data_IF_708572979378
#
_entry.id   IF_708572979378
#
_cell.length_a   1.000
_cell.length_b   1.000
_cell.length_c   1.000
_cell.angle_alpha   90.00
_cell.angle_beta   90.00
_cell.angle_gamma   90.00
#
_symmetry.space_group_name_H-M   'P 1'
#
loop_
_entity.id
_entity.type
_entity.pdbx_description
1 polymer ?
#
# COMPACT_ATOMS: atom_id res chain seq x y z
N UNK A 1 9.94 10.43 21.36
CA UNK A 1 10.54 10.81 20.66
C UNK A 1 9.91 11.76 19.62
N UNK A 2 10.66 12.60 18.38
CA UNK A 2 10.77 13.25 17.59
C UNK A 2 10.55 12.79 16.70
N UNK A 3 9.59 12.21 16.03
CA UNK A 3 9.55 11.23 14.36
C UNK A 3 9.31 12.42 13.32
N UNK A 4 9.68 12.33 12.02
CA UNK A 4 9.77 12.76 11.28
C UNK A 4 9.00 11.43 9.87
N UNK A 5 7.94 11.46 9.29
CA UNK A 5 7.23 10.72 8.09
C UNK A 5 7.07 11.01 7.28
N UNK A 6 7.68 10.58 6.25
CA UNK A 6 7.55 11.04 4.67
C UNK A 6 7.01 10.19 4.22
N UNK A 7 6.22 10.49 3.12
CA UNK A 7 4.74 9.91 2.63
C UNK A 7 3.83 9.69 3.80
N UNK A 8 3.37 10.72 4.30
CA UNK A 8 2.49 10.78 5.58
C UNK A 8 0.70 10.71 4.79
N UNK A 9 1.31 11.22 3.41
CA UNK A 9 -0.16 11.29 2.84
C UNK A 9 -0.60 9.52 2.43
N UNK A 10 0.23 9.10 2.50
CA UNK A 10 0.46 7.22 1.36
C UNK A 10 -0.49 6.41 2.03
N UNK A 11 -0.64 5.56 1.94
CA UNK A 11 -1.61 4.38 2.20
C UNK A 11 -0.91 3.90 4.01
N UNK A 12 0.76 3.55 4.25
CA UNK A 12 1.14 2.84 4.89
C UNK A 12 1.07 4.20 5.99
N UNK A 13 1.50 5.39 5.57
CA UNK A 13 2.42 6.29 6.27
C UNK A 13 1.15 7.11 7.07
N UNK A 14 -0.28 7.21 6.75
CA UNK A 14 -0.99 7.77 7.23
C UNK A 14 -1.86 7.06 8.45
N UNK A 15 -1.46 5.78 7.98
CA UNK A 15 -2.14 4.48 9.39
C UNK A 15 -0.59 4.68 10.26
N UNK A 16 0.22 4.70 10.41
CA UNK A 16 1.49 5.08 10.92
C UNK A 16 1.50 6.61 11.68
N UNK A 17 1.60 7.34 11.33
CA UNK A 17 1.47 8.37 11.80
C UNK A 17 0.17 8.49 12.88
N UNK A 18 -1.34 7.73 12.87
CA UNK A 18 -1.93 7.40 13.77
C UNK A 18 -1.56 6.22 15.28
N UNK A 19 -0.85 5.35 14.74
CA UNK A 19 0.01 4.17 15.46
C UNK A 19 1.01 5.22 16.17
N UNK A 20 1.44 6.61 15.75
CA UNK A 20 2.97 6.97 16.41
C UNK A 20 2.19 7.86 17.43
N UNK A 21 1.06 8.21 17.15
CA UNK A 21 0.62 9.50 18.25
C UNK A 21 -0.21 8.77 18.95
N UNK A 22 -0.40 7.45 19.17
CA UNK A 22 -1.36 6.74 20.20
C UNK A 22 -0.20 5.88 21.22
N UNK A 23 0.98 6.20 20.59
CA UNK A 23 2.52 5.62 21.60
C UNK A 23 3.13 7.05 22.25
N UNK A 24 2.58 7.76 21.91
CA UNK A 24 2.66 9.18 22.40
C UNK A 24 3.56 10.42 22.01
N UNK A 25 3.96 9.66 20.56
CA UNK A 25 5.67 10.32 20.05
C UNK A 25 5.03 11.37 19.14
N UNK A 26 5.47 12.48 19.46
CA UNK A 26 5.50 13.66 18.52
C UNK A 26 5.87 13.60 16.99
N UNK A 27 4.88 14.13 16.20
CA UNK A 27 4.70 13.39 15.05
C UNK A 27 5.00 14.70 14.17
N UNK A 28 6.04 14.58 12.97
CA UNK A 28 6.22 15.74 12.17
C UNK A 28 5.86 14.56 10.87
N UNK A 29 4.58 15.49 10.32
CA UNK A 29 3.94 14.46 9.29
C UNK A 29 4.67 15.72 7.82
N UNK A 30 5.21 14.87 6.87
CA UNK A 30 5.78 15.35 5.90
C UNK A 30 5.20 15.15 4.46
N UNK A 31 4.73 15.89 3.61
CA UNK A 31 4.28 15.72 2.13
C UNK A 31 4.91 16.67 1.61
N UNK A 32 5.22 16.29 -0.15
CA UNK A 32 5.14 17.51 -0.88
C UNK A 32 3.75 18.50 -0.95
N UNK A 33 2.61 18.58 -0.67
CA UNK A 33 1.49 19.25 -0.49
C UNK A 33 1.00 18.58 1.13
N UNK A 34 1.21 19.72 1.38
CA UNK A 34 0.90 19.56 2.98
C UNK A 34 -0.73 20.31 3.13
N UNK A 35 -1.12 20.51 2.35
CA UNK A 35 -2.96 20.98 2.18
C UNK A 35 -3.38 19.77 2.15
N UNK A 36 -2.80 18.47 1.59
CA UNK A 36 -3.45 16.74 1.30
C UNK A 36 -3.47 16.57 2.68
N UNK A 37 -2.69 17.00 3.85
CA UNK A 37 -2.87 16.48 4.97
C UNK A 37 -4.24 16.79 5.73
N UNK A 38 -4.79 17.99 5.72
CA UNK A 38 -5.34 18.62 6.22
C UNK A 38 -6.87 17.68 6.18
N UNK A 39 -6.93 16.35 5.39
CA UNK A 39 -7.84 15.86 5.24
C UNK A 39 -7.74 14.80 6.10
N UNK A 40 -7.13 14.15 6.80
CA UNK A 40 -6.87 13.38 7.77
C UNK A 40 -6.94 13.68 9.35
N UNK A 41 -7.43 13.09 9.71
CA UNK A 41 -8.06 13.07 10.88
C UNK A 41 -7.13 13.18 12.27
N UNK A 42 -5.84 13.00 11.71
CA UNK A 42 -4.97 13.23 13.18
C UNK A 42 -4.27 14.74 12.57
N UNK A 43 -4.94 15.48 11.95
CA UNK A 43 -4.19 16.50 11.13
C UNK A 43 -4.04 17.46 12.38
N UNK A 44 -4.34 18.05 13.37
CA UNK A 44 -4.06 18.86 14.31
C UNK A 44 -3.13 18.52 15.34
N UNK A 45 -3.23 17.16 15.47
CA UNK A 45 -2.26 16.02 16.48
C UNK A 45 -0.89 16.30 15.86
N UNK A 46 -0.36 16.69 14.53
CA UNK A 46 0.68 17.09 14.05
C UNK A 46 1.52 18.10 13.81
N UNK A 47 2.68 17.77 13.44
CA UNK A 47 3.36 19.24 13.05
C UNK A 47 3.78 19.17 11.57
N UNK A 48 2.65 19.94 10.37
CA UNK A 48 3.01 19.41 8.99
C UNK A 48 4.05 20.27 8.46
N UNK A 49 4.55 19.69 7.37
CA UNK A 49 5.79 19.91 6.49
C UNK A 49 5.56 19.96 5.23
N UNK A 50 5.96 20.93 4.00
CA UNK A 50 6.27 20.25 3.00
C UNK A 50 7.64 19.85 2.63
N UNK A 51 7.54 18.79 2.55
CA UNK A 51 8.67 18.04 1.99
C UNK A 51 8.83 17.21 0.88
N UNK A 52 9.77 17.72 0.19
CA UNK A 52 10.18 16.70 -1.61
C UNK A 52 11.68 16.44 -1.38
N UNK A 53 11.44 14.42 -1.44
CA UNK A 53 12.55 13.98 -1.19
C UNK A 53 13.62 14.48 -2.39
N UNK A 54 12.99 14.46 -3.38
CA UNK A 54 13.88 14.91 -4.68
C UNK A 54 14.02 16.45 -4.78
N UNK A 55 14.34 17.14 -3.84
CA UNK A 55 14.99 18.31 -3.71
C UNK A 55 15.51 18.37 -2.28
N UNK A 56 16.74 18.82 -2.72
CA UNK A 56 17.58 18.67 -1.23
C UNK A 56 17.47 20.27 -0.10
N UNK A 57 16.66 21.05 -1.18
CA UNK A 57 16.74 22.77 -0.44
C UNK A 57 15.20 22.32 0.10
N UNK A 58 14.08 21.70 -0.31
CA UNK A 58 13.07 21.21 0.50
C UNK A 58 13.34 20.49 1.79
N UNK A 59 14.06 19.65 1.61
CA UNK A 59 14.29 18.42 2.85
C UNK A 59 15.25 19.47 4.22
N UNK A 60 16.36 20.34 3.41
CA UNK A 60 17.00 20.81 4.85
C UNK A 60 16.03 21.60 5.33
N UNK A 61 15.55 22.32 4.51
CA UNK A 61 13.97 23.23 5.07
C UNK A 61 12.69 22.76 6.21
N UNK A 62 12.79 21.95 5.65
CA UNK A 62 11.68 20.59 6.39
C UNK A 62 12.55 20.37 7.80
N UNK A 63 13.57 19.82 7.74
CA UNK A 63 14.52 19.35 9.10
C UNK A 63 14.78 20.35 9.85
N UNK A 64 15.47 21.53 9.53
CA UNK A 64 15.32 22.74 10.13
C UNK A 64 14.23 23.41 10.85
N UNK A 65 12.93 22.83 10.34
CA UNK A 65 11.93 23.83 10.96
C UNK A 65 11.04 22.69 11.69
N UNK A 66 11.49 21.45 11.99
CA UNK A 66 11.08 19.90 12.27
C UNK A 66 12.08 20.48 13.88
N UNK A 67 12.83 20.91 14.29
CA UNK A 67 13.67 20.68 15.62
C UNK A 67 14.75 19.79 15.00
N UNK A 68 15.27 19.26 16.43
CA UNK A 68 15.81 17.99 16.69
C UNK A 68 14.80 16.90 16.17
N UNK A 69 15.19 16.03 15.43
CA UNK A 69 14.88 14.69 14.91
C UNK A 69 15.18 13.62 15.54
N UNK A 70 14.56 12.60 16.26
CA UNK A 70 14.84 11.33 16.46
C UNK A 70 15.05 10.06 15.94
N UNK A 71 14.19 10.05 14.61
CA UNK A 71 13.74 9.06 14.20
C UNK A 71 13.11 9.32 12.43
N UNK A 72 13.79 9.32 11.34
CA UNK A 72 12.90 9.41 9.85
C UNK A 72 12.05 8.13 9.73
N UNK A 73 10.78 8.13 9.06
CA UNK A 73 10.47 7.17 8.51
C UNK A 73 10.65 7.60 6.71
N UNK A 74 11.24 6.69 6.02
CA UNK A 74 11.25 6.81 4.49
C UNK A 74 10.05 5.95 4.28
N UNK A 75 8.75 6.75 3.68
CA UNK A 75 8.21 5.76 3.08
C UNK A 75 7.33 6.11 1.67
N UNK A 76 8.72 6.62 0.89
CA UNK A 76 8.30 7.15 -0.18
C UNK A 76 8.32 6.38 -1.62
N UNK A 77 7.99 6.29 -2.58
CA UNK A 77 8.31 5.33 -3.88
C UNK A 77 7.31 6.30 -5.25
N UNK A 78 8.23 5.74 -6.04
CA UNK A 78 8.08 6.22 -7.40
C UNK A 78 7.70 5.27 -8.55
N UNK A 79 7.11 4.26 -7.79
CA UNK A 79 6.57 2.59 -8.60
C UNK A 79 5.15 3.04 -9.35
N UNK A 80 4.79 2.92 -10.64
CA UNK A 80 4.28 2.72 -11.77
C UNK A 80 4.76 4.44 -12.61
N UNK A 81 5.92 5.20 -12.41
CA UNK A 81 5.86 6.52 -12.61
C UNK A 81 7.41 5.51 -13.84
N UNK A 82 7.58 6.58 -14.91
CA UNK A 82 8.86 5.88 -15.64
C UNK A 82 9.62 6.10 -15.07
N UNK A 83 10.81 6.24 -15.27
CA UNK A 83 12.01 6.39 -14.62
C UNK A 83 12.65 6.08 -13.12
N UNK A 84 11.26 5.51 -12.04
CA UNK A 84 11.43 5.76 -11.14
C UNK A 84 12.30 5.45 -10.07
N UNK A 85 13.03 4.25 -10.55
CA UNK A 85 14.32 3.54 -10.05
C UNK A 85 15.06 4.69 -9.94
N UNK A 86 15.73 5.38 -10.67
CA UNK A 86 16.72 6.29 -10.57
C UNK A 86 16.42 7.28 -9.84
N UNK A 87 15.00 8.05 -10.04
CA UNK A 87 14.38 9.09 -8.77
C UNK A 87 14.35 8.23 -7.36
N UNK A 88 13.79 7.08 -7.42
CA UNK A 88 13.30 6.53 -5.72
C UNK A 88 15.30 6.76 -4.86
N UNK A 89 16.07 6.43 -6.17
CA UNK A 89 17.08 6.08 -5.33
C UNK A 89 18.07 7.37 -4.99
N UNK A 90 17.89 8.39 -6.25
CA UNK A 90 18.32 9.67 -5.59
C UNK A 90 17.25 10.54 -4.67
N UNK A 91 16.16 10.30 -4.58
CA UNK A 91 15.15 10.92 -3.37
C UNK A 91 15.95 10.35 -2.26
N UNK A 92 16.08 8.41 -2.23
CA UNK A 92 16.95 8.49 -0.72
C UNK A 92 17.98 8.37 -0.53
N UNK A 93 19.01 8.94 -1.20
CA UNK A 93 20.34 9.37 -0.96
C UNK A 93 20.49 11.29 -0.79
N UNK A 94 19.32 12.07 -0.78
CA UNK A 94 19.21 13.48 -1.19
C UNK A 94 19.18 13.14 0.60
N UNK A 95 17.36 12.24 1.30
CA UNK A 95 17.79 12.58 2.30
C UNK A 95 18.03 11.99 3.30
N UNK A 96 18.76 10.64 3.45
CA UNK A 96 20.01 9.82 4.21
C UNK A 96 21.24 11.30 4.52
N UNK A 97 21.85 11.79 3.84
CA UNK A 97 22.25 13.14 3.38
C UNK A 97 21.97 14.09 3.97
N UNK A 98 20.75 14.56 4.24
CA UNK A 98 20.07 15.87 4.80
C UNK A 98 19.89 15.19 6.08
N UNK A 99 19.53 13.62 6.61
CA UNK A 99 19.34 13.46 7.64
C UNK A 99 20.38 13.44 8.43
N UNK A 100 21.87 12.83 8.11
CA UNK A 100 22.97 12.48 8.86
C UNK A 100 23.28 14.35 9.39
N UNK A 101 23.44 15.18 8.44
CA UNK A 101 23.64 16.57 8.44
C UNK A 101 22.87 17.32 9.63
N UNK A 102 21.62 17.01 9.40
CA UNK A 102 20.71 17.52 10.77
C UNK A 102 21.01 17.02 11.93
N UNK A 103 21.58 15.71 11.94
CA UNK A 103 22.21 14.93 13.26
C UNK A 103 20.77 13.49 13.72
N UNK A 104 20.35 13.25 12.98
CA UNK A 104 18.56 12.39 13.12
C UNK A 104 19.59 10.60 13.14
N UNK A 105 18.91 10.04 14.16
CA UNK A 105 20.22 9.35 14.81
C UNK A 105 19.29 8.23 14.10
N UNK A 106 18.19 7.83 13.64
CA UNK A 106 17.80 6.45 12.98
C UNK A 106 16.88 7.03 11.68
N UNK A 107 17.02 5.68 10.70
CA UNK A 107 16.16 6.29 9.91
C UNK A 107 15.39 4.58 9.42
N UNK A 108 13.98 4.45 9.41
CA UNK A 108 13.60 3.43 9.36
C UNK A 108 12.35 3.60 7.72
N UNK A 109 12.88 2.13 6.91
CA UNK A 109 12.51 2.28 5.69
C UNK A 109 11.69 0.95 5.78
N UNK A 110 10.47 1.24 5.06
CA UNK A 110 9.65 0.23 4.27
C UNK A 110 9.69 -0.02 3.08
N UNK A 111 10.48 -1.04 2.71
CA UNK A 111 10.59 -1.61 1.15
C UNK A 111 9.73 -2.89 0.83
N UNK A 112 10.25 -3.50 -0.15
CA UNK A 112 9.72 -4.98 -0.59
C UNK A 112 11.00 -5.66 0.37
N UNK A 113 10.57 -6.99 0.14
CA UNK A 113 11.00 -8.47 0.12
C UNK A 113 12.65 -8.16 -1.18
N UNK A 114 13.64 -8.47 -1.03
CA UNK A 114 14.72 -8.78 -1.93
C UNK A 114 15.00 -10.74 -1.81
N UNK A 115 14.38 -11.17 -2.95
CA UNK A 115 14.89 -12.10 -2.78
C UNK A 115 16.59 -12.96 -3.06
N UNK A 116 16.79 -13.62 -2.96
CA UNK A 116 18.37 -13.58 -3.57
C UNK A 116 18.76 -14.13 -4.60
N UNK A 117 17.82 -13.72 -5.66
CA UNK A 117 18.08 -14.20 -6.85
C UNK A 117 19.09 -13.51 -7.70
N UNK A 118 19.63 -14.18 -8.63
CA UNK A 118 20.35 -13.30 -9.18
C UNK A 118 19.51 -12.21 -10.31
N UNK A 119 18.40 -12.52 -11.34
CA UNK A 119 17.54 -11.32 -12.14
C UNK A 119 16.67 -11.18 -11.03
N UNK A 120 16.61 -9.75 -10.58
CA UNK A 120 15.71 -9.17 -9.96
C UNK A 120 14.37 -8.58 -10.83
N UNK A 121 13.19 -7.98 -10.79
CA UNK A 121 12.25 -7.29 -11.06
C UNK A 121 13.03 -5.75 -11.12
N UNK A 122 12.79 -5.09 -12.20
CA UNK A 122 12.62 -3.23 -11.83
C UNK A 122 12.56 -2.83 -10.45
N UNK A 123 11.36 -3.69 -10.35
CA UNK A 123 10.75 -3.17 -9.08
C UNK A 123 11.13 -3.85 -7.67
N UNK A 124 12.03 -4.82 -7.63
CA UNK A 124 12.51 -5.43 -6.26
C UNK A 124 14.07 -4.89 -6.63
N UNK A 125 14.51 -4.93 -7.24
CA UNK A 125 16.07 -4.06 -7.67
C UNK A 125 15.99 -2.34 -7.19
N UNK A 126 14.90 -1.58 -7.50
CA UNK A 126 14.96 -0.32 -6.72
C UNK A 126 14.72 -0.17 -5.66
N UNK A 127 13.88 -1.43 -4.50
CA UNK A 127 13.79 -1.81 -3.13
C UNK A 127 14.88 -1.74 -2.59
N UNK A 128 16.75 -2.63 -3.48
CA UNK A 128 17.85 -2.69 -2.66
C UNK A 128 18.21 -1.54 -2.61
N UNK A 129 18.31 -0.97 -3.87
CA UNK A 129 19.36 0.25 -4.42
C UNK A 129 18.76 1.65 -3.65
N UNK A 130 17.51 1.61 -3.19
CA UNK A 130 17.21 2.48 -1.94
C UNK A 130 17.46 2.23 -0.75
N UNK A 131 17.45 1.01 -0.24
CA UNK A 131 17.98 0.77 0.96
C UNK A 131 19.68 1.01 1.29
N UNK A 132 20.78 0.65 0.30
CA UNK A 132 21.78 0.98 -0.23
C UNK A 132 22.06 2.24 0.07
N UNK A 133 21.23 2.95 -1.10
CA UNK A 133 21.13 4.47 -1.05
C UNK A 133 20.67 5.91 0.42
N UNK A 134 19.71 4.72 1.26
CA UNK A 134 19.58 5.05 2.76
C UNK A 134 20.56 5.28 3.18
N UNK A 135 21.81 3.79 2.93
CA UNK A 135 23.18 3.68 4.04
C UNK A 135 24.09 4.58 4.17
N UNK A 136 23.92 5.60 5.64
CA UNK A 136 25.36 6.57 5.28
C UNK A 136 25.84 6.75 6.87
N UNK A 137 27.28 6.82 6.68
CA UNK A 137 27.74 7.02 8.34
C UNK A 137 26.82 7.86 9.18
N UNK A 138 26.72 7.80 10.13
CA UNK A 138 25.43 8.44 11.27
C UNK A 138 24.22 7.79 11.65
N UNK A 139 23.40 7.86 10.86
CA UNK A 139 21.90 7.57 10.99
C UNK A 139 22.23 5.91 10.97
N UNK A 140 21.31 5.28 11.88
CA UNK A 140 21.09 3.61 11.81
C UNK A 140 20.53 3.80 11.23
N UNK A 141 20.12 2.70 10.37
CA UNK A 141 19.72 2.33 9.21
C UNK A 141 18.17 0.68 9.87
N UNK A 142 17.18 1.18 9.58
CA UNK A 142 16.33 -0.38 9.70
C UNK A 142 15.12 -0.25 8.64
N UNK A 143 15.79 -1.62 8.29
CA UNK A 143 15.15 -1.65 7.05
C UNK A 143 14.21 -3.01 6.97
N UNK A 144 12.87 -2.23 7.01
CA UNK A 144 11.60 -3.63 7.38
C UNK A 144 11.23 -3.95 6.05
N UNK A 145 11.40 -5.33 5.03
CA UNK A 145 10.80 -5.52 3.85
C UNK A 145 9.58 -6.28 4.12
N UNK A 146 8.69 -6.36 2.98
CA UNK A 146 7.24 -6.89 3.09
C UNK A 146 6.80 -6.99 1.63
N UNK A 147 6.50 -8.11 1.52
CA UNK A 147 5.63 -8.45 0.49
C UNK A 147 4.25 -8.20 0.09
N UNK A 148 3.23 -9.45 0.61
CA UNK A 148 2.00 -8.55 0.48
C UNK A 148 1.54 -7.90 1.49
N UNK A 149 0.64 -6.51 1.56
CA UNK A 149 0.23 -6.14 2.68
C UNK A 149 -0.88 -6.28 2.46
N UNK A 150 -1.87 -6.68 3.50
CA UNK A 150 -3.63 -6.72 3.37
C UNK A 150 -3.85 -5.57 4.12
N UNK A 151 -4.95 -5.13 3.83
CA UNK A 151 -5.81 -4.01 4.38
C UNK A 151 -6.20 -3.05 2.89
N UNK A 152 -7.49 -2.81 3.11
CA UNK A 152 -8.15 -1.99 2.24
C UNK A 152 -7.35 -0.19 2.19
N UNK A 153 -7.11 0.30 0.60
CA UNK A 153 -6.30 1.11 0.22
C UNK A 153 -4.87 0.79 -0.46
N UNK A 154 -4.34 -0.81 0.61
CA UNK A 154 -3.14 -1.18 -0.14
C UNK A 154 -2.94 -1.75 -1.61
N UNK A 155 -1.98 -1.35 -2.64
CA UNK A 155 -2.05 -1.62 -3.77
C UNK A 155 -2.20 -3.15 -4.06
N UNK A 156 -1.43 -3.30 -3.39
CA UNK A 156 -1.32 -5.22 -3.59
C UNK A 156 -2.98 -6.07 -3.45
N UNK A 157 -3.20 -5.53 -2.24
CA UNK A 157 -4.91 -5.89 -2.05
C UNK A 157 -5.68 -5.48 -2.97
N UNK A 158 -6.21 -4.40 -2.94
CA UNK A 158 -6.88 -3.64 -3.88
C UNK A 158 -6.43 -4.06 -5.49
N UNK A 159 -5.10 -5.10 -5.82
CA UNK A 159 -4.88 -5.17 -7.10
C UNK A 159 -6.07 -6.68 -7.30
N UNK A 160 -5.56 -7.72 -6.07
CA UNK A 160 -6.25 -8.55 -5.89
C UNK A 160 -7.78 -8.97 -5.93
N UNK A 161 -8.10 -7.74 -5.20
CA UNK A 161 -9.46 -7.46 -5.04
C UNK A 161 -10.18 -7.29 -6.53
N UNK A 162 -9.72 -6.20 -7.15
CA UNK A 162 -10.44 -5.75 -8.41
C UNK A 162 -10.03 -7.26 -9.66
N UNK A 163 -8.82 -8.26 -9.22
CA UNK A 163 -8.76 -9.44 -9.84
C UNK A 163 -10.34 -10.35 -9.57
N UNK A 164 -10.41 -10.36 -8.50
CA UNK A 164 -11.11 -11.38 -7.53
C UNK A 164 -12.61 -10.75 -7.98
N UNK A 165 -12.75 -9.57 -7.90
CA UNK A 165 -14.47 -9.10 -8.30
C UNK A 165 -14.81 -8.88 -9.97
N UNK A 166 -13.83 -8.91 -10.51
CA UNK A 166 -13.69 -9.34 -12.13
C UNK A 166 -14.16 -10.62 -12.75
N UNK A 167 -13.24 -11.19 -12.45
CA UNK A 167 -12.97 -12.57 -12.66
C UNK A 167 -13.64 -14.04 -12.41
N UNK A 168 -15.20 -14.40 -12.50
CA UNK A 168 -15.66 -15.27 -11.93
C UNK A 168 -15.17 -16.52 -12.15
N UNK A 169 -14.72 -16.62 -14.13
CA UNK A 169 -13.44 -17.54 -14.13
C UNK A 169 -12.20 -16.93 -14.07
N UNK A 170 -11.24 -17.99 -13.64
CA UNK A 170 -10.19 -16.78 -13.06
C UNK A 170 -9.06 -18.33 -13.62
N UNK A 171 -8.15 -17.25 -15.06
CA UNK A 171 -7.07 -18.24 -15.54
C UNK A 171 -6.33 -17.56 -14.05
N UNK A 172 -5.53 -19.25 -14.09
CA UNK A 172 -4.61 -19.53 -13.01
C UNK A 172 -3.48 -20.25 -13.78
N UNK A 173 -2.28 -19.11 -14.33
CA UNK A 173 -0.88 -19.14 -14.05
C UNK A 173 -0.05 -19.78 -13.21
N UNK A 174 0.84 -20.78 -13.92
CA UNK A 174 1.71 -21.91 -13.11
C UNK A 174 2.49 -20.43 -11.91
N UNK A 175 3.03 -19.52 -12.44
CA UNK A 175 3.39 -18.30 -11.26
C UNK A 175 2.66 -18.15 -10.13
N UNK A 176 1.44 -18.35 -10.05
CA UNK A 176 0.40 -17.57 -9.04
C UNK A 176 0.69 -18.95 -8.06
N UNK A 177 1.35 -19.97 -7.97
CA UNK A 177 2.31 -20.96 -7.35
C UNK A 177 3.25 -20.77 -6.40
N UNK A 178 3.61 -19.73 -6.99
CA UNK A 178 5.11 -19.33 -6.14
C UNK A 178 4.62 -19.02 -4.92
N UNK A 179 5.38 -19.09 -3.85
CA UNK A 179 4.98 -18.71 -2.19
C UNK A 179 5.46 -17.36 -1.56
N UNK A 180 4.18 -16.82 -0.99
CA UNK A 180 4.39 -15.66 -0.42
C UNK A 180 4.56 -15.74 0.77
N UNK A 181 4.79 -15.00 1.72
CA UNK A 181 4.32 -14.50 2.65
C UNK A 181 3.56 -12.96 3.11
N UNK A 182 1.80 -13.02 3.11
CA UNK A 182 1.40 -11.88 3.34
C UNK A 182 0.89 -11.45 5.01
N UNK A 183 1.34 -10.10 4.93
CA UNK A 183 1.39 -9.45 6.37
C UNK A 183 -0.36 -8.68 6.40
N UNK A 184 -0.74 -8.41 7.77
CA UNK A 184 -1.71 -7.53 7.88
C UNK A 184 -0.77 -5.97 8.29
N UNK A 185 -1.76 -5.29 7.63
CA UNK A 185 -1.28 -3.90 7.80
C UNK A 185 -1.07 -3.33 9.31
N UNK A 186 -1.85 -4.05 10.22
CA UNK A 186 -2.06 -4.13 11.59
C UNK A 186 -0.76 -4.38 12.24
N UNK A 187 -0.51 -5.27 11.71
CA UNK A 187 1.14 -5.98 12.46
C UNK A 187 2.45 -5.54 11.74
N UNK A 188 1.90 -4.85 10.21
CA UNK A 188 3.13 -3.77 9.67
C UNK A 188 3.40 -2.32 10.76
N UNK A 189 2.26 -2.25 10.98
CA UNK A 189 2.72 -0.81 12.09
C UNK A 189 2.55 -1.06 13.28
N UNK A 190 2.65 -2.10 13.90
CA UNK A 190 3.21 -2.60 14.74
C UNK A 190 4.85 -2.78 14.97
N UNK A 191 5.53 -3.33 14.08
CA UNK A 191 6.43 -3.65 13.72
C UNK A 191 7.55 -2.61 13.39
N UNK A 192 6.61 -1.18 12.70
CA UNK A 192 6.89 0.09 12.39
C UNK A 192 6.86 1.08 13.45
N UNK A 193 6.21 0.91 14.23
CA UNK A 193 6.63 1.88 15.79
C UNK A 193 7.48 1.03 16.82
N UNK A 194 7.42 -0.18 16.78
CA UNK A 194 8.59 -0.93 17.66
C UNK A 194 10.06 -0.63 17.14
N UNK A 195 10.07 -0.36 15.74
CA UNK A 195 11.50 0.24 14.80
C UNK A 195 12.18 1.58 15.54
N UNK A 196 11.19 2.01 16.03
CA UNK A 196 11.57 3.95 16.68
C UNK A 196 12.71 3.46 17.97
N UNK A 197 12.51 2.35 18.23
CA UNK A 197 13.50 2.37 19.61
C UNK A 197 14.56 1.00 19.21
N UNK A 198 15.96 1.80 18.95
CA UNK A 198 17.19 1.11 19.09
C UNK A 198 17.05 -0.21 20.08
N UNK A 199 16.87 -0.41 21.27
CA UNK A 199 16.78 -1.13 22.51
C UNK A 199 15.72 -2.16 22.22
N UNK A 200 14.68 -2.38 21.18
CA UNK A 200 13.77 -3.11 20.67
C UNK A 200 14.45 -3.45 19.24
N UNK A 201 14.47 -3.03 18.47
CA UNK A 201 15.15 -3.39 17.08
C UNK A 201 16.37 -2.96 16.84
N UNK A 202 17.18 -3.36 16.74
CA UNK A 202 18.28 -2.57 16.35
C UNK A 202 18.60 -2.38 14.38
N UNK A 203 19.78 -1.82 14.65
CA UNK A 203 19.56 -1.28 12.51
C UNK A 203 20.17 -3.06 12.29
N UNK A 204 19.56 -3.01 11.06
CA UNK A 204 19.42 -3.98 10.15
C UNK A 204 18.46 -4.34 9.26
N UNK A 205 18.57 -5.21 8.62
CA UNK A 205 17.42 -5.44 7.59
C UNK A 205 16.76 -6.94 8.30
N UNK A 206 15.66 -6.74 8.15
CA UNK A 206 14.23 -7.78 8.46
C UNK A 206 13.31 -7.76 7.40
N UNK A 207 12.97 -8.85 7.66
CA UNK A 207 11.61 -9.33 6.36
C UNK A 207 10.50 -9.56 7.56
N UNK A 208 9.27 -8.80 6.78
CA UNK A 208 8.16 -8.76 8.17
C UNK A 208 6.99 -10.22 7.25
N UNK A 209 6.55 -10.93 8.34
CA UNK A 209 6.01 -12.16 7.66
C UNK A 209 4.77 -12.21 8.55
N UNK A 210 3.71 -12.61 7.83
CA UNK A 210 2.23 -12.93 8.53
C UNK A 210 2.89 -13.77 9.30
N UNK A 211 1.20 -14.88 9.84
CA UNK A 211 1.76 -15.92 10.80
C UNK A 211 1.71 -17.09 9.40
N UNK A 212 1.75 -17.28 8.53
CA UNK A 212 1.63 -18.21 7.52
C UNK A 212 2.03 -18.06 6.11
N UNK A 213 2.69 -18.90 5.28
CA UNK A 213 2.75 -18.72 3.92
C UNK A 213 1.55 -19.26 3.13
N UNK A 214 1.91 -18.98 2.09
CA UNK A 214 0.60 -18.57 1.12
C UNK A 214 1.12 -18.94 -0.46
N UNK A 215 -0.27 -18.78 -1.62
CA UNK A 215 0.26 -18.58 -2.95
C UNK A 215 -0.82 -17.65 -3.21
N UNK A 216 -0.40 -16.83 -4.09
CA UNK A 216 -1.25 -15.62 -4.94
C UNK A 216 -2.81 -16.43 -4.90
N UNK A 217 -2.54 -17.92 -5.69
CA UNK A 217 -3.84 -18.57 -5.90
C UNK A 217 -4.37 -18.87 -4.59
N UNK A 218 -4.11 -19.26 -3.59
CA UNK A 218 -4.48 -19.30 -2.24
C UNK A 218 -5.02 -18.01 -1.69
N UNK A 219 -4.32 -17.32 -1.83
CA UNK A 219 -5.12 -15.69 -1.38
C UNK A 219 -6.22 -15.33 -2.31
N UNK A 220 -6.37 -15.97 -3.36
CA UNK A 220 -7.39 -15.47 -4.28
C UNK A 220 -9.12 -16.51 -3.61
N UNK A 221 -8.36 -17.32 -3.31
CA UNK A 221 -9.59 -18.49 -2.87
C UNK A 221 -9.89 -17.91 -1.63
N UNK A 222 -9.27 -17.68 -0.94
CA UNK A 222 -9.57 -16.90 0.46
C UNK A 222 -10.33 -15.40 0.25
N UNK A 223 -9.73 -15.09 -0.54
CA UNK A 223 -10.98 -13.34 -1.11
C UNK A 223 -11.89 -13.93 -1.43
N UNK A 224 -12.31 -14.82 -2.35
CA UNK A 224 -13.46 -15.69 -3.15
C UNK A 224 -14.47 -15.79 -1.82
N UNK A 225 -13.79 -16.55 -0.82
CA UNK A 225 -14.76 -17.17 0.60
C UNK A 225 -14.72 -16.27 1.15
N UNK A 226 -14.29 -15.24 1.51
CA UNK A 226 -14.40 -14.33 2.57
C UNK A 226 -15.27 -13.59 1.87
N UNK A 227 -15.18 -13.45 0.71
CA UNK A 227 -16.36 -11.96 -0.19
C UNK A 227 -17.25 -12.66 0.09
N UNK A 228 -17.72 -13.82 -0.20
CA UNK A 228 -18.65 -14.52 -0.69
C UNK A 228 -18.76 -14.79 -2.13
N UNK A 229 -17.69 -14.45 -3.04
CA UNK A 229 -17.80 -14.42 -4.42
C UNK A 229 -17.50 -15.75 -4.75
N UNK A 230 -18.05 -16.23 -5.57
CA UNK A 230 -18.17 -17.30 -6.44
C UNK A 230 -16.96 -17.45 -7.68
N UNK A 231 -15.80 -18.08 -7.42
CA UNK A 231 -14.84 -18.37 -8.80
C UNK A 231 -14.72 -19.64 -8.92
N UNK A 232 -14.31 -20.07 -10.26
CA UNK A 232 -13.48 -21.59 -10.61
C UNK A 232 -12.56 -21.10 -11.41
N UNK A 233 -11.08 -21.75 -10.80
CA UNK A 233 -10.05 -21.62 -11.45
C UNK A 233 -9.80 -22.57 -12.42
N UNK A 234 -9.40 -21.84 -13.64
CA UNK A 234 -8.92 -22.29 -14.89
C UNK A 234 -7.19 -22.41 -14.71
N UNK A 235 -6.74 -23.25 -14.87
CA UNK A 235 -5.39 -23.64 -15.13
C UNK A 235 -4.72 -23.89 -16.33
N UNK A 236 -4.20 -22.52 -17.08
CA UNK A 236 -3.32 -22.13 -17.94
C UNK A 236 -2.07 -22.43 -18.33
N UNK A 237 -1.15 -22.52 -17.48
CA UNK A 237 -0.23 -23.26 -17.96
C UNK A 237 0.97 -22.00 -17.79
N UNK A 238 2.00 -22.33 -18.31
CA UNK A 238 2.64 -20.99 -18.08
C UNK A 238 2.22 -19.72 -19.59
N UNK A 239 1.92 -18.71 -18.38
CA UNK A 239 2.10 -17.49 -19.32
C UNK A 239 2.63 -16.39 -19.06
N UNK A 240 3.19 -15.71 -19.98
CA UNK A 240 4.44 -15.08 -19.70
C UNK A 240 3.58 -13.78 -18.50
N UNK A 241 5.06 -13.36 -17.70
CA UNK A 241 4.36 -12.38 -16.99
C UNK A 241 3.76 -10.87 -17.76
N UNK A 242 4.69 -10.41 -18.81
CA UNK A 242 4.50 -9.12 -19.54
C UNK A 242 3.04 -9.67 -20.25
N UNK A 243 2.81 -10.50 -20.87
CA UNK A 243 1.40 -10.86 -21.48
C UNK A 243 0.12 -10.78 -20.05
N UNK A 244 0.42 -11.13 -18.81
CA UNK A 244 -0.42 -11.00 -18.00
C UNK A 244 -0.29 -9.71 -17.84
N UNK A 245 0.48 -8.31 -17.38
CA UNK A 245 0.76 -7.58 -17.22
C UNK A 245 -0.20 -6.28 -18.03
N UNK A 246 0.05 -6.72 -19.36
CA UNK A 246 -0.88 -6.01 -20.54
C UNK A 246 -2.10 -6.35 -20.32
N UNK A 247 -2.28 -7.42 -20.10
CA UNK A 247 -4.72 -8.00 -19.54
C UNK A 247 -4.84 -7.65 -18.73
N UNK A 248 -3.68 -7.47 -17.43
CA UNK A 248 -3.97 -7.03 -16.21
C UNK A 248 -4.06 -5.22 -16.03
N UNK A 249 -3.62 -4.46 -16.97
CA UNK A 249 -3.37 -2.91 -17.30
C UNK A 249 -4.64 -2.81 -18.08
N UNK A 250 -5.24 -3.22 -18.82
CA UNK A 250 -6.69 -3.05 -19.71
C UNK A 250 -7.97 -3.62 -18.89
N UNK A 251 -7.80 -5.05 -18.04
CA UNK A 251 -8.94 -5.04 -17.25
C UNK A 251 -9.32 -4.59 -16.12
N UNK A 252 -8.01 -4.31 -15.60
CA UNK A 252 -8.00 -3.57 -14.20
C UNK A 252 -7.96 -2.36 -14.09
N UNK A 253 -8.40 -1.50 -12.96
CA UNK A 253 -8.61 0.09 -12.94
C UNK A 253 -7.10 0.74 -12.47
N UNK A 254 -6.04 -0.41 -12.21
CA UNK A 254 -5.20 0.23 -12.11
C UNK A 254 -4.48 0.80 -13.15
N UNK A 255 -3.47 2.19 -12.49
CA UNK A 255 -2.45 2.43 -13.55
C UNK A 255 -1.73 1.35 -14.38
N UNK A 256 -1.49 1.26 -15.36
CA UNK A 256 -0.56 0.60 -16.08
C UNK A 256 0.57 0.39 -16.18
N UNK A 257 1.65 1.03 -15.74
CA UNK A 257 3.02 0.77 -15.45
C UNK A 257 2.80 0.33 -13.91
N UNK A 258 1.91 0.65 -12.87
CA UNK A 258 1.97 0.35 -11.38
C UNK A 258 1.66 -1.57 -11.81
N UNK A 259 0.68 -1.58 -12.63
CA UNK A 259 0.20 -3.33 -12.85
C UNK A 259 1.77 -4.01 -13.70
N UNK A 260 2.45 -3.53 -14.60
CA UNK A 260 3.41 -4.06 -15.58
C UNK A 260 4.28 -4.49 -13.68
N UNK A 261 4.71 -3.35 -12.93
CA UNK A 261 5.73 -3.21 -12.05
C UNK A 261 5.59 -4.71 -11.05
N UNK A 262 4.45 -4.48 -11.04
CA UNK A 262 3.90 -5.61 -10.07
C UNK A 262 4.12 -6.77 -10.41
N UNK A 263 3.31 -6.69 -11.20
CA UNK A 263 2.88 -8.15 -11.84
C UNK A 263 4.34 -9.14 -12.41
N UNK A 264 5.57 -8.30 -12.80
CA UNK A 264 6.61 -8.76 -12.99
C UNK A 264 7.22 -9.86 -11.55
N UNK A 265 6.98 -8.96 -10.40
CA UNK A 265 7.65 -9.41 -9.12
C UNK A 265 6.84 -10.81 -8.75
N UNK A 266 5.63 -10.80 -9.15
CA UNK A 266 5.08 -12.17 -8.80
C UNK A 266 6.01 -13.45 -9.35
N UNK A 267 6.86 -13.39 -10.76
CA UNK A 267 7.74 -14.31 -11.01
C UNK A 267 8.73 -15.46 -9.80
N UNK A 268 9.21 -14.34 -8.90
CA UNK A 268 9.53 -13.82 -7.87
C UNK A 268 9.06 -15.25 -6.11
N UNK A 269 9.65 -16.08 -5.83
CA UNK A 269 9.05 -16.42 -4.63
C UNK A 269 9.15 -15.21 -3.27
N UNK A 270 7.89 -14.14 -2.53
CA UNK A 270 7.99 -13.20 -1.55
C UNK A 270 8.12 -14.13 -0.14
N UNK A 271 9.21 -14.79 0.32
CA UNK A 271 8.60 -15.42 1.30
C UNK A 271 10.04 -14.72 2.57
N UNK A 272 9.92 -14.20 3.56
CA UNK A 272 10.99 -14.00 4.60
C UNK A 272 11.89 -14.94 4.87
N UNK A 273 12.79 -14.16 4.47
CA UNK A 273 14.55 -14.92 4.44
C UNK A 273 15.47 -14.25 5.86
N UNK A 274 15.43 -12.91 5.69
CA UNK A 274 15.69 -12.58 7.44
C UNK A 274 14.52 -12.37 8.13
N UNK A 275 14.79 -13.01 9.23
CA UNK A 275 13.96 -13.64 10.43
C UNK A 275 14.73 -13.09 11.66
N UNK A 276 13.94 -12.78 12.73
CA UNK A 276 14.44 -12.84 14.33
C UNK A 276 13.73 -11.13 14.65
N UNK A 277 13.04 -10.77 13.92
CA UNK A 277 12.27 -9.51 14.33
C UNK A 277 11.11 -9.68 15.28
N UNK A 278 10.38 -11.22 14.85
CA UNK A 278 9.63 -11.43 15.75
C UNK A 278 9.89 -12.12 17.14
N UNK A 279 11.08 -12.57 17.52
CA UNK A 279 11.81 -12.94 18.76
C UNK A 279 11.95 -11.15 19.36
N UNK A 280 12.07 -10.50 18.80
CA UNK A 280 12.29 -9.28 19.80
C UNK A 280 10.90 -8.44 19.79
N UNK A 281 10.37 -8.55 18.94
CA UNK A 281 8.86 -7.94 18.76
C UNK A 281 8.09 -9.15 19.15
N UNK A 282 7.40 -8.92 20.60
CA UNK A 282 6.51 -10.00 21.32
C UNK A 282 5.35 -10.03 20.52
N UNK A 283 4.77 -11.39 19.83
CA UNK A 283 3.03 -11.19 19.28
C UNK A 283 1.44 -10.51 19.82
N UNK A 284 1.31 -9.62 19.31
CA UNK A 284 -0.12 -9.03 19.84
C UNK A 284 -1.00 -9.81 20.49
N UNK A 285 -1.82 -9.25 21.87
CA UNK A 285 -2.55 -10.42 22.60
C UNK A 285 -3.64 -10.88 21.24
N UNK A 286 -3.95 -12.59 21.13
CA UNK A 286 -4.23 -12.88 20.06
C UNK A 286 -3.27 -13.65 18.51
N UNK A 287 -2.21 -13.09 19.01
CA UNK A 287 -1.34 -13.71 18.03
C UNK A 287 -1.22 -12.27 16.62
N UNK A 288 -0.79 -12.79 15.50
CA UNK A 288 -0.34 -12.38 14.40
C UNK A 288 -1.74 -12.41 13.73
N UNK A 289 -2.45 -11.54 12.64
CA UNK A 289 -3.77 -11.83 12.10
C UNK A 289 -3.53 -12.88 10.86
N UNK A 290 -4.40 -13.69 10.88
CA UNK A 290 -4.23 -14.55 9.70
C UNK A 290 -5.19 -13.92 8.75
N UNK A 291 -4.42 -14.53 7.08
CA UNK A 291 -5.26 -13.88 6.17
C UNK A 291 -6.60 -13.76 6.12
N UNK A 292 -7.00 -14.67 6.69
CA UNK A 292 -8.77 -14.55 6.50
C UNK A 292 -9.13 -13.14 7.13
N UNK A 293 -8.69 -13.57 8.39
CA UNK A 293 -9.03 -11.86 9.16
C UNK A 293 -8.91 -11.06 8.78
N UNK A 294 -7.60 -10.77 7.98
CA UNK A 294 -7.08 -9.80 7.68
C UNK A 294 -7.78 -9.22 6.47
N UNK A 295 -8.46 -10.24 5.46
CA UNK A 295 -9.30 -10.30 4.41
C UNK A 295 -10.44 -9.73 4.84
N UNK A 296 -11.13 -10.26 5.87
CA UNK A 296 -12.56 -9.87 6.40
C UNK A 296 -12.38 -8.41 6.89
N UNK A 297 -11.51 -7.82 7.64
CA UNK A 297 -11.77 -6.53 8.47
C UNK A 297 -11.10 -5.54 7.21
N UNK A 298 -10.72 -6.01 6.09
CA UNK A 298 -10.42 -4.87 5.14
C UNK A 298 -11.95 -4.54 4.34
N UNK A 299 -12.31 -5.77 3.75
CA UNK A 299 -13.81 -5.92 3.51
C UNK A 299 -15.18 -5.08 4.50
N UNK A 300 -14.78 -5.11 5.46
CA UNK A 300 -16.12 -4.83 6.68
C UNK A 300 -16.00 -2.90 6.16
N UNK A 301 -15.28 -2.43 6.33
CA UNK A 301 -15.00 -1.04 5.86
C UNK A 301 -15.86 -0.75 4.43
N UNK A 302 -16.37 -1.46 3.47
CA UNK A 302 -17.35 -1.19 2.55
C UNK A 302 -18.54 -0.96 2.81
N UNK A 303 -18.97 -1.94 3.54
CA UNK A 303 -20.16 -1.48 4.13
C UNK A 303 -21.07 -0.10 4.65
N UNK A 304 -22.31 0.03 4.03
CA UNK A 304 -22.83 1.10 4.16
C UNK A 304 -23.15 2.24 5.82
N UNK A 305 -22.35 1.65 6.88
CA UNK A 305 -21.51 2.91 7.53
C UNK A 305 -21.03 4.13 7.53
N UNK A 306 -21.47 4.33 8.22
CA UNK A 306 -20.92 6.05 8.52
C UNK A 306 -19.93 6.26 8.79
N UNK A 307 -18.64 6.44 7.29
CA UNK A 307 -16.92 6.14 7.64
C UNK A 307 -17.08 7.91 8.71
N UNK A 308 -16.02 6.50 9.13
CA UNK A 308 -15.05 6.96 10.83
C UNK A 308 -13.77 8.33 10.53
N UNK A 309 -13.69 9.38 11.08
CA UNK A 309 -12.45 9.92 10.59
C UNK A 309 -11.24 8.58 11.51
N UNK A 310 -10.23 8.93 10.56
CA UNK A 310 -8.56 8.21 10.73
C UNK A 310 -8.11 8.44 11.91
N UNK A 311 -8.51 7.82 13.06
CA UNK A 311 -8.14 8.40 14.15
C UNK A 311 -6.99 6.91 15.21
N UNK A 312 -6.64 7.33 16.29
CA UNK A 312 -6.04 6.16 16.95
C UNK A 312 -6.91 4.63 17.15
N UNK A 313 -8.25 5.12 17.40
CA UNK A 313 -9.37 4.14 17.13
C UNK A 313 -10.06 3.35 16.32
N UNK A 314 -9.21 3.99 15.02
CA UNK A 314 -9.96 3.48 13.91
C UNK A 314 -9.05 1.95 13.40
N UNK A 315 -9.86 1.01 12.56
CA UNK A 315 -9.13 -0.14 12.72
C UNK A 315 -8.37 0.46 11.25
N UNK A 316 -7.15 -0.11 11.08
CA UNK A 316 -6.17 -0.01 9.99
C UNK A 316 -6.10 -0.60 8.77
N UNK A 317 -6.78 -1.58 8.98
CA UNK A 317 -7.82 -2.43 7.80
C UNK A 317 -8.48 -1.69 7.07
N UNK A 318 -8.89 -0.65 7.25
CA UNK A 318 -10.56 -0.21 6.69
C UNK A 318 -9.70 0.51 6.27
N UNK A 319 -10.47 1.40 5.04
CA UNK A 319 -10.12 2.97 4.21
C UNK A 319 -10.31 3.99 5.30
N UNK A 320 -9.44 4.97 5.30
CA UNK A 320 -9.67 6.49 6.02
C UNK A 320 -11.04 6.73 5.61
N UNK A 321 -11.51 6.65 4.37
CA UNK A 321 -12.67 7.28 3.80
C UNK A 321 -13.52 8.05 4.75
N UNK A 322 -13.52 8.80 5.45
CA UNK A 322 -14.57 9.44 6.40
C UNK A 322 -15.57 10.11 5.22
N UNK A 323 -17.16 10.45 5.79
CA UNK A 323 -18.04 11.03 4.99
C UNK A 323 -17.07 12.54 4.54
N UNK A 324 -16.66 12.93 5.16
CA UNK A 324 -16.04 14.12 4.75
C UNK A 324 -15.08 14.33 3.61
N UNK A 325 -14.11 13.22 3.10
CA UNK A 325 -13.67 13.03 1.97
C UNK A 325 -14.46 11.67 1.16
N UNK A 326 -14.74 11.60 0.07
CA UNK A 326 -15.12 10.14 -0.70
C UNK A 326 -13.84 9.72 -1.23
N UNK A 327 -12.77 10.46 -1.35
CA UNK A 327 -11.30 9.79 -1.95
C UNK A 327 -10.73 10.22 -0.54
N UNK A 328 -10.34 9.30 0.56
CA UNK A 328 -9.22 9.15 1.21
C UNK A 328 -8.32 9.62 0.65
N UNK A 329 -6.94 10.87 0.49
CA UNK A 329 -6.05 10.92 0.10
C UNK A 329 -4.75 9.78 0.15
N UNK A 330 -4.88 9.04 1.13
CA UNK A 330 -4.00 7.83 1.38
C UNK A 330 -4.75 6.73 0.54
N UNK A 331 -5.39 6.23 0.06
CA UNK A 331 -5.86 5.43 -0.59
C UNK A 331 -6.30 5.36 -2.13
N UNK A 332 -5.62 4.84 -2.93
CA UNK A 332 -5.40 4.71 -4.27
C UNK A 332 -6.58 5.67 -4.98
N UNK A 333 -6.93 6.35 -6.10
CA UNK A 333 -8.17 6.54 -6.66
C UNK A 333 -9.22 5.68 -7.04
N UNK A 334 -8.88 4.73 -7.30
CA UNK A 334 -9.30 3.02 -8.03
C UNK A 334 -9.15 2.48 -7.26
N UNK A 335 -9.11 2.32 -6.04
CA UNK A 335 -9.07 1.56 -4.86
C UNK A 335 -10.69 1.58 -4.17
N UNK A 336 -11.32 0.12 -3.97
CA UNK A 336 -12.50 0.55 -2.75
C UNK A 336 -13.20 -0.60 -3.85
N UNK A 337 -12.74 -1.62 -4.62
CA UNK A 337 -13.43 -2.92 -5.37
C UNK A 337 -14.26 -2.09 -6.47
N UNK A 338 -14.89 -2.61 -7.31
CA UNK A 338 -15.34 -2.55 -8.65
C UNK A 338 -16.63 -1.45 -8.31
N UNK A 339 -17.72 -2.21 -7.04
CA UNK A 339 -18.75 -1.10 -7.29
C UNK A 339 -18.26 0.43 -6.96
N UNK A 340 -17.16 0.52 -6.48
CA UNK A 340 -17.08 1.71 -5.99
C UNK A 340 -16.46 2.44 -6.95
N UNK A 341 -15.40 1.81 -7.85
CA UNK A 341 -15.21 2.12 -8.91
C UNK A 341 -15.87 2.70 -9.99
N UNK A 342 -16.92 1.71 -10.56
CA UNK A 342 -17.89 2.17 -11.00
C UNK A 342 -19.22 3.50 -11.12
N UNK A 343 -19.14 3.68 -9.46
CA UNK A 343 -19.80 4.83 -9.42
C UNK A 343 -18.90 5.55 -9.09
N UNK A 344 -17.40 5.98 -9.06
CA UNK A 344 -16.52 7.03 -9.06
C UNK A 344 -16.72 7.24 -10.78
N UNK A 345 -16.88 6.69 -11.63
CA UNK A 345 -16.96 7.34 -12.99
C UNK A 345 -18.30 7.42 -13.62
N UNK A 346 -19.42 6.39 -12.90
CA UNK A 346 -20.57 7.01 -13.55
C UNK A 346 -20.84 8.47 -12.68
N UNK A 347 -20.32 8.66 -11.50
CA UNK A 347 -20.40 10.15 -11.23
C UNK A 347 -19.74 11.35 -12.19
N UNK A 348 -18.68 11.08 -12.82
CA UNK A 348 -18.13 12.05 -14.06
C UNK A 348 -19.07 11.95 -14.86
N UNK A 349 -19.95 11.38 -15.19
CA UNK A 349 -20.37 10.93 -16.67
C UNK A 349 -21.74 10.95 -16.54
N UNK A 350 -22.62 11.18 -15.50
CA UNK A 350 -24.13 11.12 -15.16
C UNK A 350 -24.30 12.16 -14.71
N UNK A 351 -25.55 13.24 -14.94
CA UNK A 351 -26.06 13.94 -14.02
C UNK A 351 -26.57 13.84 -12.90
N UNK A 352 -26.42 14.77 -12.24
CA UNK A 352 -26.76 14.94 -10.62
C UNK A 352 -28.30 13.97 -10.62
N UNK A 353 -28.81 14.01 -11.05
CA UNK A 353 -30.89 13.85 -11.18
C UNK A 353 -30.62 12.22 -11.74
N UNK A 354 -30.07 11.59 -12.69
CA UNK A 354 -29.31 10.23 -12.79
C UNK A 354 -28.48 9.21 -11.87
N UNK A 355 -27.90 10.11 -10.48
CA UNK A 355 -26.98 8.95 -9.92
C UNK A 355 -27.90 8.17 -9.09
N UNK A 356 -29.19 8.25 -8.72
CA UNK A 356 -29.84 7.44 -7.63
C UNK A 356 -30.02 6.33 -8.54
N UNK A 357 -30.04 6.08 -9.98
CA UNK A 357 -30.05 4.72 -10.68
C UNK A 357 -29.05 3.91 -10.45
N UNK A 358 -27.74 4.62 -10.48
CA UNK A 358 -26.33 3.93 -10.28
C UNK A 358 -26.28 3.14 -8.56
N UNK A 359 -27.41 2.86 -7.80
CA UNK A 359 -27.75 2.16 -6.86
C UNK A 359 -27.88 0.72 -7.37
N UNK A 360 -28.61 0.67 -8.29
CA UNK A 360 -28.83 -0.62 -9.16
C UNK A 360 -27.83 -1.56 -9.01
N UNK A 361 -26.73 -0.98 -9.49
CA UNK A 361 -25.19 -1.51 -9.96
C UNK A 361 -24.55 -2.48 -8.70
N UNK A 362 -24.84 -2.41 -7.46
CA UNK A 362 -24.54 -3.29 -6.13
C UNK A 362 -25.73 -3.99 -6.06
N UNK A 363 -26.92 -4.17 -6.44
CA UNK A 363 -28.24 -5.13 -6.43
C UNK A 363 -27.79 -6.44 -7.19
N UNK A 364 -27.18 -6.64 -8.39
CA UNK A 364 -26.90 -7.41 -8.79
C UNK A 364 -26.38 -8.82 -8.53
N UNK A 365 -27.02 -10.14 -7.78
CA UNK A 365 -26.04 -10.80 -7.37
C UNK A 365 -25.65 -11.69 -8.08
N UNK A 366 -25.22 -12.67 -7.81
CA UNK A 366 -23.85 -13.69 -8.61
C UNK A 366 -22.94 -13.36 -9.33
N UNK A 367 -22.72 -13.92 -10.09
CA UNK A 367 -21.32 -14.31 -11.24
C UNK A 367 -21.18 -13.02 -12.32
N UNK A 368 -22.72 -13.11 -12.37
CA UNK A 368 -23.22 -12.34 -13.63
C UNK A 368 -22.53 -11.05 -13.66
N UNK A 369 -22.91 -9.93 -11.94
CA UNK A 369 -22.75 -9.11 -11.73
C UNK A 369 -21.77 -8.44 -11.74
N UNK A 370 -20.04 -9.76 -12.05
CA UNK A 370 -18.92 -9.18 -12.01
C UNK A 370 -18.82 -8.86 -13.08
N UNK A 371 -19.42 -9.60 -14.20
CA UNK A 371 -19.22 -9.31 -16.04
C UNK A 371 -19.71 -8.27 -15.96
N UNK A 372 -21.08 -8.24 -15.51
CA UNK A 372 -22.26 -6.91 -16.05
C UNK A 372 -21.02 -5.59 -15.67
N UNK A 373 -20.41 -5.29 -14.20
CA UNK A 373 -19.64 -4.65 -13.83
C UNK A 373 -18.13 -4.12 -14.76
N UNK A 374 -17.80 -4.89 -15.29
CA UNK A 374 -16.21 -5.11 -15.63
C UNK A 374 -16.76 -4.84 -16.99
N UNK A 375 -17.76 -4.98 -17.57
CA UNK A 375 -18.21 -4.12 -19.33
C UNK A 375 -18.60 -2.97 -19.21
N UNK A 376 -19.40 -2.38 -18.21
CA UNK A 376 -19.51 -1.03 -17.35
C UNK A 376 -18.25 -0.18 -17.10
N UNK A 377 -17.49 -0.67 -16.19
CA UNK A 377 -15.98 -0.23 -16.10
C UNK A 377 -15.43 0.30 -17.23
N UNK A 378 -15.30 -0.86 -18.76
CA UNK A 378 -14.73 -0.56 -19.80
C UNK A 378 -15.33 0.67 -20.19
N UNK A 379 -16.73 0.60 -20.55
CA UNK A 379 -17.60 1.20 -21.31
C UNK A 379 -17.06 2.51 -21.07
N UNK A 380 -17.01 3.37 -19.38
CA UNK A 380 -17.04 4.40 -19.23
C UNK A 380 -15.89 4.68 -19.05
N UNK A 381 -14.86 3.91 -18.76
CA UNK A 381 -13.51 4.30 -19.00
C UNK A 381 -12.82 4.75 -20.16
N UNK A 382 -13.32 4.17 -21.27
CA UNK A 382 -13.70 4.57 -22.92
C UNK A 382 -14.14 5.63 -23.28
N UNK A 383 -15.33 5.88 -22.70
CA UNK A 383 -15.95 7.50 -22.68
C UNK A 383 -15.65 8.17 -22.12
N UNK A 384 -14.63 8.30 -20.89
CA UNK A 384 -13.82 9.26 -20.23
C UNK A 384 -12.80 9.91 -21.13
N UNK A 385 -12.12 8.57 -21.52
CA UNK A 385 -10.68 9.06 -22.34
C UNK A 385 -11.17 9.54 -24.10
N UNK A 386 -12.47 9.48 -24.24
CA UNK A 386 -12.82 9.79 -25.46
C UNK A 386 -13.31 11.24 -25.60
N UNK A 387 -13.65 11.52 -24.13
CA UNK A 387 -13.94 13.05 -23.46
C UNK A 387 -12.32 13.73 -23.63
N UNK A 388 -11.37 13.04 -23.43
CA UNK A 388 -10.45 13.88 -22.86
C UNK A 388 -9.69 14.51 -23.75
N UNK A 389 -9.99 13.21 -25.25
CA UNK A 389 -9.33 13.68 -26.23
C UNK A 389 -9.74 14.52 -27.57
#
# INVERSE_FOLDING_TARGET
MRIVVTGATGYVGSRLVTALLANQHEVVAASRNPERLKRLGWFDDVAPRTLDASDPVSLRAAFASAGPVDVVYYLVHGIGQPGFRDADKAAATNLAVVARDAGVRRIVYLGGFVPADEALSEHLTSRAEVAEALTVEGPELVWLGAAMIIGAGSTSFEMMRAVGDRFPLMPIPSWMDNPIDPISIRDVLRYLVAAADPGVVPAGAYDLSGPTTSSYRELLKTYARVSGRWHAALPVGRVDTALASLITGVALPVPQGLAEDLVESLDHPMVASVSGLRDRVPDPPGGLLCVDDAIALALAGGSNRRPKPVNALTDPHQSPASGWCPQADSDPAWAGGDAQHIRRLARAITPPIARPTLRLVNVVPGPLAGMLRTGLDILFTLTLKARAA
#
